data_IF_919129404049
#
_entry.id   IF_919129404049
#
_cell.length_a   1.000
_cell.length_b   1.000
_cell.length_c   1.000
_cell.angle_alpha   90.00
_cell.angle_beta   90.00
_cell.angle_gamma   90.00
#
_symmetry.space_group_name_H-M   'P 1'
#
loop_
_entity.id
_entity.type
_entity.pdbx_description
1 polymer ?
#
# COMPACT_ATOMS: atom_id res chain seq x y z
N UNK A 1 -17.44 5.28 -9.55
CA UNK A 1 -15.85 5.16 -9.00
C UNK A 1 -14.96 6.73 -8.60
N UNK A 2 -15.34 7.59 -7.68
CA UNK A 2 -15.30 8.67 -7.20
C UNK A 2 -13.51 8.31 -6.83
N UNK A 3 -12.25 9.25 -6.38
CA UNK A 3 -11.30 9.47 -5.42
C UNK A 3 -11.45 8.92 -4.04
N UNK A 4 -12.11 8.67 -3.49
CA UNK A 4 -12.47 8.37 -2.56
C UNK A 4 -12.51 6.82 -2.16
N UNK A 5 -12.72 6.47 -3.63
CA UNK A 5 -12.62 4.53 -3.69
C UNK A 5 -11.08 4.24 -3.89
N UNK A 6 -9.89 4.91 -4.38
CA UNK A 6 -9.00 5.04 -4.57
C UNK A 6 -7.83 4.76 -3.15
N UNK A 7 -6.96 4.42 -2.82
CA UNK A 7 -6.08 4.44 -2.16
C UNK A 7 -4.97 5.37 -2.64
N UNK A 8 -4.24 6.11 -2.11
CA UNK A 8 -2.76 6.90 -2.72
C UNK A 8 -1.99 6.37 -1.78
N UNK A 9 -0.75 6.35 -2.44
CA UNK A 9 0.61 5.42 -1.87
C UNK A 9 1.63 6.06 -2.75
N UNK A 10 2.95 6.07 -1.81
CA UNK A 10 4.65 6.56 -2.84
C UNK A 10 5.21 5.39 -2.63
N UNK A 11 5.28 5.40 -3.62
CA UNK A 11 7.04 4.17 -4.17
C UNK A 11 7.91 4.81 -4.63
N UNK A 12 9.02 4.57 -4.26
CA UNK A 12 10.20 5.33 -4.94
C UNK A 12 9.86 6.62 -4.84
N UNK A 13 9.99 7.87 -6.19
CA UNK A 13 9.68 8.93 -6.23
C UNK A 13 7.97 9.02 -6.59
N UNK A 14 7.58 8.25 -6.98
CA UNK A 14 5.84 8.87 -7.76
C UNK A 14 5.00 7.87 -6.47
N UNK A 15 3.71 8.46 -7.23
CA UNK A 15 2.47 8.45 -6.15
C UNK A 15 2.13 7.46 -7.23
N UNK A 16 0.78 6.80 -6.53
CA UNK A 16 0.57 5.51 -7.24
C UNK A 16 -1.42 5.85 -6.23
N UNK A 17 -2.28 5.55 -7.52
CA UNK A 17 -3.12 5.14 -6.90
C UNK A 17 -3.83 3.58 -7.30
N UNK A 18 -4.68 2.88 -6.34
CA UNK A 18 -5.07 1.73 -6.34
C UNK A 18 -6.65 1.73 -5.53
N UNK A 19 -7.26 0.71 -6.52
CA UNK A 19 -8.56 0.58 -6.34
C UNK A 19 -8.67 -0.01 -4.25
N UNK A 20 -9.29 0.82 -4.08
CA UNK A 20 -9.37 0.36 -1.98
C UNK A 20 -9.78 -1.22 -2.02
N UNK A 21 -11.05 -1.36 -3.06
CA UNK A 21 -11.23 -2.99 -3.48
C UNK A 21 -10.70 -3.91 -3.34
N UNK A 22 -9.21 -3.61 -4.20
CA UNK A 22 -8.02 -4.34 -3.94
C UNK A 22 -6.96 -4.88 -2.36
N UNK A 23 -8.08 -4.04 -1.52
CA UNK A 23 -6.60 -3.49 -0.40
C UNK A 23 -7.65 -4.11 0.76
N UNK A 24 -6.93 -5.03 1.63
CA UNK A 24 -7.36 -5.58 3.02
C UNK A 24 -6.78 -4.72 4.45
N UNK A 25 -7.31 -4.52 4.75
CA UNK A 25 -6.72 -3.98 6.61
C UNK A 25 -5.87 -5.12 6.76
N UNK A 26 -4.77 -5.06 7.03
CA UNK A 26 -3.43 -5.40 7.38
C UNK A 26 -3.77 -5.14 9.14
N UNK A 27 -4.12 -6.27 10.25
CA UNK A 27 -3.91 -5.78 11.13
C UNK A 27 -2.92 -5.48 11.63
N UNK A 28 -2.49 -4.16 11.84
CA UNK A 28 -1.10 -4.00 12.41
C UNK A 28 -1.01 -3.91 13.83
N UNK A 29 -1.60 -5.17 14.77
CA UNK A 29 -1.39 -4.27 15.99
C UNK A 29 -0.87 -6.25 16.54
N UNK A 30 0.15 -6.33 16.23
CA UNK A 30 1.19 -6.76 17.94
C UNK A 30 1.92 -5.29 18.12
N UNK A 31 1.72 -4.92 19.07
CA UNK A 31 2.18 -4.19 19.65
C UNK A 31 3.48 -5.01 20.88
N UNK A 32 4.40 -5.19 20.24
CA UNK A 32 5.71 -5.96 20.89
C UNK A 32 6.04 -5.02 21.98
N UNK A 33 5.62 -5.28 23.39
CA UNK A 33 6.60 -4.63 24.24
C UNK A 33 7.49 -4.77 24.20
N UNK A 34 8.17 -3.63 24.64
CA UNK A 34 9.94 -3.84 24.26
C UNK A 34 10.80 -3.05 25.51
N UNK A 35 11.01 -3.74 26.37
CA UNK A 35 11.94 -3.66 27.57
C UNK A 35 13.13 -3.12 27.22
N UNK A 36 13.41 -2.83 25.57
CA UNK A 36 15.18 -2.35 25.69
C UNK A 36 14.86 -1.05 24.94
N UNK A 37 13.64 -0.16 24.34
CA UNK A 37 13.41 0.57 23.77
C UNK A 37 13.86 0.42 22.04
N UNK A 38 14.72 -0.40 21.81
CA UNK A 38 14.90 -0.36 19.98
C UNK A 38 13.45 -0.83 19.27
N UNK A 39 12.28 -1.05 19.65
CA UNK A 39 11.11 -0.91 18.64
C UNK A 39 10.40 -0.17 18.83
N UNK A 40 11.28 0.77 19.97
CA UNK A 40 9.94 2.13 19.59
C UNK A 40 11.12 3.31 18.39
N UNK A 41 10.91 2.60 17.36
CA UNK A 41 11.35 3.54 16.33
C UNK A 41 9.86 3.79 15.56
N UNK A 42 9.41 4.31 14.85
CA UNK A 42 8.63 4.81 14.33
C UNK A 42 8.37 3.51 12.95
N UNK A 43 7.21 3.23 12.70
CA UNK A 43 6.60 1.85 12.03
C UNK A 43 7.77 2.47 10.45
N UNK A 44 8.68 2.26 10.55
CA UNK A 44 9.58 2.61 9.29
C UNK A 44 8.95 1.48 8.03
N UNK A 45 8.66 0.50 8.07
CA UNK A 45 8.59 -0.31 7.55
C UNK A 45 7.35 -0.68 7.32
N UNK A 46 6.55 0.02 6.97
CA UNK A 46 5.06 -0.33 5.80
C UNK A 46 5.41 -0.90 4.50
N UNK A 47 4.43 -1.75 4.18
CA UNK A 47 4.25 -2.53 3.43
C UNK A 47 3.27 -2.57 2.80
N UNK A 48 2.95 -2.75 1.10
CA UNK A 48 1.68 -2.96 0.80
C UNK A 48 2.09 -4.39 0.18
N UNK A 49 0.99 -5.12 0.55
CA UNK A 49 0.92 -6.64 -0.20
C UNK A 49 -0.45 -6.71 -0.83
N UNK A 50 -0.30 -7.08 -2.23
CA UNK A 50 -1.33 -7.45 -2.76
C UNK A 50 -1.76 -9.16 -3.24
N UNK A 51 -3.32 -9.66 -2.93
CA UNK A 51 -3.26 -11.12 -3.12
C UNK A 51 -3.81 -11.25 -4.36
N UNK A 52 -3.94 -10.77 -5.53
CA UNK A 52 -3.47 -10.94 -6.84
C UNK A 52 -3.22 -9.43 -7.09
N UNK A 53 -3.02 -10.16 -8.82
CA UNK A 53 -2.31 -9.06 -9.69
C UNK A 53 -2.99 -7.78 -9.57
N UNK A 54 -2.24 -6.52 -9.42
CA UNK A 54 -3.41 -5.42 -9.15
C UNK A 54 -2.66 -4.53 -9.91
N UNK A 55 -3.28 -3.39 -10.79
CA UNK A 55 -2.86 -2.42 -11.65
C UNK A 55 -2.54 -1.05 -10.93
N UNK A 56 -2.10 -0.54 -11.13
CA UNK A 56 -1.23 0.48 -10.37
C UNK A 56 -1.70 2.02 -11.52
N UNK A 57 -2.32 2.87 -11.37
CA UNK A 57 -3.03 4.04 -11.78
C UNK A 57 -2.58 5.53 -11.39
N UNK A 58 -2.24 6.07 -12.40
CA UNK A 58 -1.82 7.67 -12.30
C UNK A 58 -2.62 8.55 -11.82
N UNK A 59 -3.67 7.99 -11.60
CA UNK A 59 -4.43 9.19 -11.07
C UNK A 59 -5.97 8.52 -10.33
N UNK A 60 -6.85 8.71 -9.38
CA UNK A 60 -7.60 7.96 -8.81
C UNK A 60 -9.32 7.77 -9.83
N UNK A 61 -8.66 6.71 -11.12
CA UNK A 61 -9.63 6.92 -12.03
C UNK A 61 -9.10 5.50 -12.71
N UNK A 62 -10.19 4.38 -13.02
CA UNK A 62 -10.16 3.50 -13.62
C UNK A 62 -9.81 3.74 -15.23
N UNK A 63 -10.26 4.79 -15.76
CA UNK A 63 -9.95 5.18 -17.32
C UNK A 63 -8.98 5.55 -17.38
N UNK A 64 -7.91 5.92 -16.59
CA UNK A 64 -6.67 6.51 -16.39
C UNK A 64 -5.31 5.53 -16.86
N UNK A 65 -4.16 5.95 -17.23
CA UNK A 65 -3.47 5.02 -17.92
C UNK A 65 -2.60 4.32 -16.42
N UNK A 66 -2.39 3.39 -16.98
CA UNK A 66 -1.90 2.20 -16.06
C UNK A 66 -0.77 2.52 -16.33
N UNK A 67 0.25 2.70 -14.87
CA UNK A 67 1.46 3.12 -14.93
C UNK A 67 2.48 1.82 -14.48
N UNK A 68 1.80 0.80 -13.85
CA UNK A 68 2.42 -0.38 -13.58
C UNK A 68 1.16 -1.31 -12.96
N UNK A 69 1.52 -2.68 -12.82
CA UNK A 69 0.94 -4.02 -12.03
C UNK A 69 2.08 -4.50 -10.78
N UNK A 70 1.10 -4.38 -9.71
CA UNK A 70 1.86 -5.22 -8.62
C UNK A 70 1.39 -6.15 -8.57
N UNK A 71 2.33 -7.30 -8.66
CA UNK A 71 2.12 -8.84 -8.53
C UNK A 71 1.34 -9.40 -7.52
N UNK A 72 0.80 -9.89 -7.39
CA UNK A 72 0.16 -11.03 -6.20
C UNK A 72 1.11 -11.58 -5.09
N UNK A 73 0.82 -11.45 -4.13
CA UNK A 73 1.77 -12.19 -2.41
C UNK A 73 3.67 -11.63 -2.58
N UNK A 74 3.46 -10.17 -3.00
CA UNK A 74 5.21 -9.86 -3.21
C UNK A 74 5.15 -8.52 -1.98
N UNK A 75 5.97 -8.20 -1.07
CA UNK A 75 6.14 -6.77 -0.49
C UNK A 75 6.64 -5.88 -1.11
N UNK A 76 5.65 -4.95 -1.20
CA UNK A 76 6.12 -3.20 -1.68
C UNK A 76 6.07 -2.08 -0.49
N UNK A 77 7.43 -1.83 -0.14
CA UNK A 77 7.87 -0.77 0.74
C UNK A 77 7.02 0.57 0.56
N UNK A 78 6.63 1.09 0.91
CA UNK A 78 5.58 2.17 1.06
C UNK A 78 5.33 3.02 2.19
#
# INVERSE_FOLDING_TARGET
PGAEEYGEFRFGFGNGFIDKGHLESVQGKQRIEDSLGDLKKPLSNQNLITWKDTPVYNAPDSGSVVFGTLSANLRYPI
#
